data_IF_163814831436
#
_entry.id   IF_163814831436
#
_cell.length_a   1.000
_cell.length_b   1.000
_cell.length_c   1.000
_cell.angle_alpha   90.00
_cell.angle_beta   90.00
_cell.angle_gamma   90.00
#
_symmetry.space_group_name_H-M   'P 1'
#
loop_
_entity.id
_entity.type
_entity.pdbx_description
1 polymer ?
#
# COMPACT_ATOMS: atom_id res chain seq x y z
N UNK A 1 -22.34 34.92 -40.93
CA UNK A 1 -23.49 33.73 -39.85
C UNK A 1 -23.18 32.14 -39.80
N UNK A 2 -22.63 31.73 -40.95
CA UNK A 2 -22.32 30.45 -40.61
C UNK A 2 -21.41 29.91 -39.83
N UNK A 3 -20.12 30.89 -39.65
CA UNK A 3 -19.43 30.75 -39.05
C UNK A 3 -19.31 30.16 -37.68
N UNK A 4 -20.21 31.12 -36.87
CA UNK A 4 -21.26 31.06 -35.62
C UNK A 4 -22.11 30.14 -35.41
N UNK A 5 -22.54 29.95 -36.41
CA UNK A 5 -23.82 28.49 -36.25
C UNK A 5 -22.63 27.22 -36.16
N UNK A 6 -21.28 26.80 -36.90
CA UNK A 6 -20.76 26.15 -36.74
C UNK A 6 -20.05 26.11 -35.63
N UNK A 7 -19.26 27.40 -35.32
CA UNK A 7 -18.97 27.40 -33.84
C UNK A 7 -19.43 26.91 -32.21
N UNK A 8 -21.09 27.02 -32.72
CA UNK A 8 -21.93 27.00 -31.38
C UNK A 8 -22.31 25.69 -31.47
N UNK A 9 -22.25 25.09 -33.25
CA UNK A 9 -22.91 23.33 -32.86
C UNK A 9 -21.65 22.44 -32.38
N UNK A 10 -20.44 22.84 -32.43
CA UNK A 10 -19.23 22.21 -32.33
C UNK A 10 -19.05 22.53 -30.65
N UNK A 11 -19.40 23.56 -30.33
CA UNK A 11 -19.45 23.72 -28.68
C UNK A 11 -20.55 22.72 -27.96
N UNK A 12 -21.85 23.18 -28.43
CA UNK A 12 -22.57 22.33 -28.14
C UNK A 12 -22.40 20.61 -28.02
N UNK A 13 -22.05 20.15 -29.12
CA UNK A 13 -20.97 18.87 -28.97
C UNK A 13 -20.29 18.42 -28.07
N UNK A 14 -19.13 19.30 -27.73
CA UNK A 14 -18.14 18.92 -27.37
C UNK A 14 -18.78 18.85 -25.51
N UNK A 15 -19.41 19.92 -25.29
CA UNK A 15 -20.01 20.00 -24.06
C UNK A 15 -21.07 19.00 -23.98
N UNK A 16 -21.53 18.72 -25.15
CA UNK A 16 -22.33 17.19 -24.63
C UNK A 16 -21.38 15.81 -24.80
N UNK A 17 -20.46 15.85 -25.55
CA UNK A 17 -19.72 14.81 -24.95
C UNK A 17 -19.14 14.79 -23.94
N UNK A 18 -18.50 15.95 -23.53
CA UNK A 18 -18.07 15.66 -21.99
C UNK A 18 -18.50 15.91 -21.12
N UNK A 19 -20.17 16.32 -21.08
CA UNK A 19 -20.77 16.01 -19.54
C UNK A 19 -21.10 14.47 -20.35
N UNK A 20 -21.75 14.02 -21.32
CA UNK A 20 -21.47 12.29 -21.44
C UNK A 20 -20.72 11.65 -20.86
N UNK A 21 -19.43 11.85 -20.85
CA UNK A 21 -18.40 11.15 -20.62
C UNK A 21 -18.12 11.30 -18.94
N UNK A 22 -18.14 12.60 -18.81
CA UNK A 22 -18.10 12.79 -17.18
C UNK A 22 -19.71 12.38 -16.26
N UNK A 23 -20.85 12.08 -16.85
CA UNK A 23 -21.69 11.22 -16.12
C UNK A 23 -21.35 9.84 -16.48
N UNK A 24 -20.53 9.34 -17.35
CA UNK A 24 -20.41 8.15 -17.54
C UNK A 24 -19.34 7.44 -16.63
N UNK A 25 -18.25 8.43 -16.68
CA UNK A 25 -17.46 7.69 -15.63
C UNK A 25 -18.00 8.03 -13.93
N UNK A 26 -18.50 9.31 -13.07
CA UNK A 26 -19.19 8.77 -12.35
C UNK A 26 -19.50 7.62 -12.09
N UNK A 27 -20.78 7.21 -12.89
CA UNK A 27 -21.56 6.15 -12.92
C UNK A 27 -20.93 5.03 -12.81
N UNK A 28 -19.93 5.11 -13.11
CA UNK A 28 -18.91 3.80 -13.46
C UNK A 28 -18.35 3.94 -11.88
N UNK A 29 -17.53 5.13 -11.31
CA UNK A 29 -17.03 4.87 -10.45
C UNK A 29 -18.08 4.35 -9.28
N UNK A 30 -19.33 4.98 -9.24
CA UNK A 30 -20.25 4.57 -7.94
C UNK A 30 -20.56 3.37 -8.27
N UNK A 31 -20.80 3.11 -9.87
CA UNK A 31 -20.83 1.18 -9.60
C UNK A 31 -19.96 0.23 -9.08
N UNK A 32 -18.63 0.80 -9.52
CA UNK A 32 -17.31 0.17 -9.12
C UNK A 32 -17.36 0.17 -7.65
N UNK A 33 -17.48 1.10 -6.65
CA UNK A 33 -17.19 1.53 -5.27
C UNK A 33 -18.55 0.61 -4.93
N UNK A 34 -20.16 0.45 -4.90
CA UNK A 34 -20.88 -0.05 -4.91
C UNK A 34 -20.42 -1.42 -5.24
N UNK A 35 -19.81 -1.91 -5.67
CA UNK A 35 -19.38 -3.05 -6.30
C UNK A 35 -18.28 -3.80 -5.28
N UNK A 36 -17.18 -3.03 -4.73
CA UNK A 36 -16.26 -3.00 -4.15
C UNK A 36 -17.06 -3.14 -2.65
N UNK A 37 -17.41 -2.37 -1.77
CA UNK A 37 -18.31 -2.66 -0.72
C UNK A 37 -18.83 -3.55 -0.79
N UNK A 38 -19.84 -4.41 -1.81
CA UNK A 38 -20.75 -5.52 -1.87
C UNK A 38 -19.50 -6.24 -1.46
N UNK A 39 -18.99 -6.95 -2.61
CA UNK A 39 -17.73 -7.90 -2.16
C UNK A 39 -17.30 -7.50 -1.06
N UNK A 40 -16.86 -6.13 -0.15
CA UNK A 40 -15.66 -6.75 0.63
C UNK A 40 -16.90 -6.85 1.78
N UNK A 41 -18.38 -6.56 1.97
CA UNK A 41 -19.39 -7.23 3.02
C UNK A 41 -19.50 -8.21 2.93
N UNK A 42 -19.95 -8.84 2.08
CA UNK A 42 -19.47 -10.27 1.44
C UNK A 42 -18.27 -11.31 2.21
N UNK A 43 -17.47 -10.75 1.77
CA UNK A 43 -16.05 -11.38 2.09
C UNK A 43 -16.11 -11.05 3.90
N UNK A 44 -16.49 -9.79 4.23
CA UNK A 44 -16.37 -10.06 5.92
C UNK A 44 -17.73 -11.10 6.19
N UNK A 45 -19.01 -11.15 5.83
CA UNK A 45 -19.92 -12.06 6.17
C UNK A 45 -19.82 -13.86 5.87
N UNK A 46 -18.65 -13.77 5.11
CA UNK A 46 -19.18 -15.45 4.52
C UNK A 46 -17.58 -15.56 5.17
N UNK A 47 -16.22 -14.75 4.99
CA UNK A 47 -14.87 -14.93 5.22
C UNK A 47 -14.42 -16.16 6.42
N UNK A 48 -15.00 -15.57 7.30
CA UNK A 48 -15.25 -16.18 8.63
C UNK A 48 -15.39 -18.31 8.50
N UNK A 49 -16.65 -18.21 7.37
CA UNK A 49 -17.62 -19.81 7.44
C UNK A 49 -16.73 -20.54 6.70
N UNK A 50 -16.26 -19.49 5.53
CA UNK A 50 -14.58 -20.02 4.63
C UNK A 50 -13.82 -20.55 5.63
N UNK A 51 -13.22 -19.99 6.22
CA UNK A 51 -11.75 -20.31 7.28
C UNK A 51 -12.19 -21.27 7.90
N UNK A 52 -13.44 -21.64 8.00
CA UNK A 52 -14.00 -22.78 9.18
C UNK A 52 -13.96 -24.15 8.61
N UNK A 53 -14.87 -23.57 7.50
CA UNK A 53 -14.61 -25.25 6.19
C UNK A 53 -13.13 -25.70 5.72
N UNK A 54 -12.29 -24.86 5.62
CA UNK A 54 -10.84 -25.09 4.96
C UNK A 54 -10.31 -25.53 6.43
N UNK A 55 -10.42 -25.10 7.73
CA UNK A 55 -9.59 -25.72 8.68
C UNK A 55 -10.40 -27.42 8.96
N UNK A 56 -11.49 -27.76 8.87
CA UNK A 56 -11.95 -28.48 8.95
C UNK A 56 -11.78 -29.69 8.05
N UNK A 57 -10.68 -29.70 6.90
CA UNK A 57 -10.03 -30.56 5.94
C UNK A 57 -9.36 -31.24 6.73
N UNK A 58 -8.77 -30.71 7.87
CA UNK A 58 -7.42 -31.27 8.64
C UNK A 58 -7.68 -32.25 9.17
N UNK A 59 -6.93 -33.95 9.13
CA UNK A 59 -7.42 -34.83 9.54
C UNK A 59 -6.46 -34.82 11.31
N UNK A 60 -5.47 -34.01 11.15
CA UNK A 60 -4.28 -34.19 12.00
C UNK A 60 -4.35 -33.15 12.45
N UNK A 61 -4.59 -32.87 13.70
CA UNK A 61 -5.12 -31.67 15.13
C UNK A 61 -3.63 -30.58 15.14
N UNK A 62 -2.36 -31.52 14.99
CA UNK A 62 -1.08 -30.69 15.65
C UNK A 62 -1.05 -29.69 14.41
N UNK A 63 -1.35 -30.28 13.04
CA UNK A 63 -0.85 -29.62 11.96
C UNK A 63 -1.66 -28.51 11.74
N UNK A 64 -3.01 -28.93 11.87
CA UNK A 64 -4.31 -27.78 11.76
C UNK A 64 -3.47 -26.29 12.78
N UNK A 65 -3.17 -26.98 13.83
CA UNK A 65 -2.82 -25.90 15.22
C UNK A 65 -1.56 -24.96 14.43
N UNK A 66 -0.75 -25.70 13.81
CA UNK A 66 0.65 -25.02 13.21
C UNK A 66 -0.08 -23.59 12.57
N UNK A 67 -0.23 -24.92 11.27
CA UNK A 67 -1.05 -23.89 10.04
C UNK A 67 -1.94 -22.75 10.39
N UNK A 68 -2.51 -22.84 11.51
CA UNK A 68 -3.66 -21.95 11.85
C UNK A 68 -2.21 -20.53 12.44
N UNK A 69 -1.84 -20.70 12.85
CA UNK A 69 -0.26 -20.03 13.69
C UNK A 69 0.61 -19.72 12.58
N UNK A 70 0.76 -20.40 11.42
CA UNK A 70 1.07 -19.56 10.45
C UNK A 70 0.54 -18.51 9.22
N UNK A 71 -1.06 -19.04 9.29
CA UNK A 71 -1.52 -18.09 8.83
C UNK A 71 -1.46 -16.97 9.83
N UNK A 72 -2.01 -16.90 11.21
CA UNK A 72 -2.51 -15.43 11.55
C UNK A 72 -1.11 -15.13 11.66
N UNK A 73 -0.20 -15.63 11.37
CA UNK A 73 1.21 -14.35 11.27
C UNK A 73 1.63 -13.77 9.72
N UNK A 74 0.64 -14.53 8.83
CA UNK A 74 0.60 -14.06 7.65
C UNK A 74 -0.63 -13.15 7.18
N UNK A 75 -1.78 -13.18 8.38
CA UNK A 75 -2.46 -11.87 8.17
C UNK A 75 -2.47 -11.18 9.04
N UNK A 76 -1.45 -11.14 10.11
CA UNK A 76 -0.88 -10.22 10.74
C UNK A 76 -0.21 -8.75 10.05
N UNK A 77 0.70 -9.29 9.16
CA UNK A 77 1.36 -8.59 7.89
C UNK A 77 1.06 -8.07 7.20
N UNK A 78 -0.18 -9.05 6.90
CA UNK A 78 -0.91 -7.98 5.91
C UNK A 78 -1.70 -6.87 6.24
N UNK A 79 -2.73 -7.11 7.20
CA UNK A 79 -3.35 -5.85 8.53
C UNK A 79 -2.60 -5.12 8.60
N UNK A 80 -1.69 -5.56 9.00
CA UNK A 80 -0.84 -4.44 9.47
C UNK A 80 0.35 -3.47 8.66
N UNK A 81 0.49 -3.90 7.54
CA UNK A 81 0.63 -3.09 6.19
C UNK A 81 -0.06 -2.18 5.89
N UNK A 82 -1.51 -2.53 5.31
CA UNK A 82 -2.35 -1.75 4.64
C UNK A 82 -3.25 -1.31 5.76
N UNK A 83 -3.15 -1.67 6.70
CA UNK A 83 -3.06 0.07 8.01
C UNK A 83 -2.33 0.68 8.07
N UNK A 84 -1.16 -0.04 7.89
CA UNK A 84 -0.59 1.44 8.52
C UNK A 84 -0.19 1.88 7.05
N UNK A 85 0.01 1.57 5.94
CA UNK A 85 0.48 2.57 4.71
C UNK A 85 -1.12 3.07 4.44
N UNK A 86 -2.01 2.82 4.80
CA UNK A 86 -3.49 3.91 4.84
C UNK A 86 -3.34 5.04 5.81
N UNK A 87 -2.68 4.70 6.72
CA UNK A 87 -2.46 5.96 7.95
C UNK A 87 -1.85 6.81 7.69
N UNK A 88 -0.47 6.33 6.93
CA UNK A 88 1.00 7.01 6.55
C UNK A 88 0.18 8.26 5.65
N UNK A 89 -0.34 7.32 4.40
CA UNK A 89 -1.10 8.31 3.41
C UNK A 89 -1.85 9.16 3.95
N UNK A 90 -2.76 8.55 4.83
CA UNK A 90 -3.68 9.71 5.16
C UNK A 90 -3.15 10.89 5.81
N UNK A 91 -2.44 10.56 6.76
CA UNK A 91 -1.20 11.93 7.20
C UNK A 91 -0.54 12.71 6.15
N UNK A 92 -0.20 12.29 5.57
CA UNK A 92 1.25 12.84 4.09
C UNK A 92 -0.03 13.77 3.23
N UNK A 93 -1.40 13.04 2.70
CA UNK A 93 -2.21 13.76 2.48
C UNK A 93 -3.04 14.66 2.81
N UNK A 94 -3.11 14.53 4.54
CA UNK A 94 -3.81 15.65 4.77
C UNK A 94 -2.99 16.69 5.18
N UNK A 95 -1.70 16.56 5.63
CA UNK A 95 -0.56 17.78 5.93
C UNK A 95 -0.10 18.24 4.84
N UNK A 96 -0.28 17.31 3.22
CA UNK A 96 0.45 18.55 2.37
C UNK A 96 -1.08 19.21 2.04
N UNK A 97 -1.81 18.30 1.68
CA UNK A 97 -3.21 19.35 1.09
C UNK A 97 -3.46 20.51 2.67
N UNK A 98 -3.18 20.76 3.66
CA UNK A 98 -3.13 21.48 4.63
C UNK A 98 -2.36 22.76 4.17
N UNK A 99 -0.86 22.26 4.24
CA UNK A 99 0.26 23.24 3.75
C UNK A 99 -0.46 24.58 2.07
N UNK A 100 -0.62 23.57 1.27
CA UNK A 100 -1.18 23.93 0.15
C UNK A 100 -2.16 25.06 0.19
N UNK A 101 -3.40 24.41 1.22
CA UNK A 101 -4.21 25.59 1.53
C UNK A 101 -3.87 26.46 1.91
N UNK A 102 -2.95 26.56 2.99
CA UNK A 102 -2.38 27.87 3.71
C UNK A 102 -1.30 29.08 2.58
N UNK A 103 -0.93 28.32 1.96
CA UNK A 103 -0.20 29.32 0.82
C UNK A 103 -1.25 29.50 -0.03
N UNK A 104 -2.52 28.71 -0.45
CA UNK A 104 -3.43 29.44 -1.12
C UNK A 104 -4.22 30.52 -0.32
N UNK A 105 -4.12 31.07 0.91
CA UNK A 105 -4.78 31.86 1.58
C UNK A 105 -3.42 33.10 1.78
N UNK A 106 -2.24 32.45 1.29
CA UNK A 106 -0.96 33.62 1.22
C UNK A 106 -1.06 34.71 -0.01
N UNK A 107 -1.12 33.35 -0.80
CA UNK A 107 -0.56 33.85 -2.53
C UNK A 107 -1.91 33.86 -3.53
N UNK A 108 -2.63 34.85 -3.67
CA UNK A 108 -3.80 35.10 -4.43
C UNK A 108 -4.16 34.68 -5.70
N UNK A 109 -3.17 33.80 -6.35
CA UNK A 109 -2.44 33.22 -7.67
C UNK A 109 -2.92 32.09 -7.19
N UNK A 110 -3.05 31.12 -6.36
CA UNK A 110 -3.18 29.84 -6.00
C UNK A 110 -4.37 29.78 -5.79
N UNK A 111 -5.23 29.03 -6.19
CA UNK A 111 -6.79 28.29 -6.15
C UNK A 111 -7.39 27.65 -4.71
N UNK A 112 -7.70 27.81 -4.11
CA UNK A 112 -7.43 26.88 -2.94
C UNK A 112 -8.14 25.44 -3.08
N UNK A 113 -8.86 25.28 -4.30
CA UNK A 113 -8.91 24.12 -5.06
C UNK A 113 -7.68 23.11 -4.80
N UNK A 114 -7.08 23.78 -5.75
CA UNK A 114 -5.66 22.76 -5.67
C UNK A 114 -5.27 21.95 -4.14
N UNK A 115 -5.56 22.94 -2.73
CA UNK A 115 -5.55 21.91 -1.54
C UNK A 115 -6.27 20.68 -1.78
N UNK A 116 -7.47 20.71 -2.15
CA UNK A 116 -8.56 19.13 -2.31
C UNK A 116 -8.04 18.19 -3.46
N UNK A 117 -7.05 18.56 -4.48
CA UNK A 117 -6.54 18.04 -5.25
C UNK A 117 -5.33 17.44 -5.14
N UNK A 118 -4.22 18.29 -3.95
CA UNK A 118 -3.18 18.10 -3.55
C UNK A 118 -3.27 16.70 -2.35
N UNK A 119 -4.56 16.59 -1.24
CA UNK A 119 -4.99 15.61 -0.59
C UNK A 119 -5.12 14.20 -1.46
N UNK A 120 -5.95 14.59 -2.66
CA UNK A 120 -6.38 13.15 -3.38
C UNK A 120 -5.26 12.85 -3.96
N UNK A 121 -4.76 13.67 -4.70
CA UNK A 121 -3.31 13.16 -5.35
C UNK A 121 -2.39 12.46 -4.80
N UNK A 122 -1.90 12.97 -3.12
CA UNK A 122 -0.78 12.82 -2.01
C UNK A 122 -1.09 11.65 -1.74
N UNK A 123 -2.97 11.51 -1.80
CA UNK A 123 -3.37 9.75 -1.43
C UNK A 123 -2.84 9.11 -1.88
N UNK A 124 -3.20 9.05 -2.97
CA UNK A 124 -3.05 7.79 -3.91
C UNK A 124 -1.71 7.56 -4.55
N UNK A 125 -0.79 8.51 -4.50
CA UNK A 125 0.56 8.58 -4.88
C UNK A 125 1.24 7.57 -3.98
N UNK A 126 0.99 8.43 -2.58
CA UNK A 126 1.54 7.55 -1.41
C UNK A 126 1.30 6.42 -1.08
N UNK A 127 0.58 5.69 -1.62
CA UNK A 127 0.00 4.12 -1.33
C UNK A 127 1.10 3.64 -2.35
N UNK A 128 1.73 4.07 -3.33
CA UNK A 128 3.09 3.68 -3.70
C UNK A 128 4.20 3.79 -2.68
N UNK A 129 4.88 2.43 -2.36
CA UNK A 129 5.26 2.32 -1.62
C UNK A 129 7.31 2.88 -2.34
N UNK A 130 7.54 3.84 -1.51
CA UNK A 130 9.12 4.14 -1.55
C UNK A 130 9.31 5.27 -2.52
N UNK A 131 8.03 5.30 -3.59
CA UNK A 131 8.37 6.58 -4.72
C UNK A 131 7.19 6.88 -4.52
N UNK A 132 6.08 6.80 -4.45
CA UNK A 132 4.78 7.99 -4.02
C UNK A 132 4.72 8.91 -4.00
N UNK A 133 5.48 9.07 -2.17
CA UNK A 133 5.12 10.42 -1.42
C UNK A 133 6.70 11.33 -2.25
N UNK A 134 7.63 10.68 -3.04
CA UNK A 134 8.44 11.56 -3.79
C UNK A 134 8.29 12.26 -5.12
N UNK A 135 7.27 11.02 -5.64
CA UNK A 135 6.38 11.25 -6.81
C UNK A 135 5.35 12.80 -6.57
N UNK A 136 4.54 12.31 -5.65
CA UNK A 136 3.31 13.24 -5.14
C UNK A 136 4.66 14.87 -4.79
N UNK A 137 5.30 14.81 -3.98
CA UNK A 137 5.59 15.96 -3.45
C UNK A 137 6.59 16.86 -4.57
N UNK A 138 7.27 16.20 -5.44
CA UNK A 138 7.88 16.70 -7.02
C UNK A 138 6.78 17.49 -7.83
N UNK A 139 5.70 16.58 -7.94
CA UNK A 139 4.11 17.38 -9.15
C UNK A 139 3.71 18.11 -8.32
N UNK A 140 3.52 18.13 -6.74
CA UNK A 140 2.97 19.14 -6.18
C UNK A 140 3.75 20.44 -6.41
N UNK A 141 5.14 20.17 -5.66
CA UNK A 141 6.07 21.66 -6.25
C UNK A 141 6.12 21.79 -7.08
N UNK A 142 6.35 21.16 -8.34
CA UNK A 142 5.94 21.57 -9.44
C UNK A 142 4.76 22.87 -10.19
N UNK A 143 3.63 22.31 -9.80
CA UNK A 143 2.42 22.64 -10.03
C UNK A 143 2.26 23.95 -9.72
N UNK A 144 2.87 24.11 -8.44
CA UNK A 144 3.16 25.53 -7.36
C UNK A 144 4.12 26.13 -7.89
N UNK A 145 5.12 26.14 -8.49
CA UNK A 145 5.97 26.40 -9.35
C UNK A 145 5.76 27.68 -10.50
N UNK A 146 4.53 26.79 -11.04
CA UNK A 146 4.28 27.35 -12.47
C UNK A 146 3.30 28.21 -11.74
N UNK A 147 2.49 28.09 -10.73
CA UNK A 147 1.36 29.13 -10.18
C UNK A 147 2.22 30.71 -9.38
N UNK A 148 3.41 29.89 -8.47
CA UNK A 148 4.10 31.09 -7.98
C UNK A 148 5.36 30.57 -7.55
N UNK A 149 6.19 31.29 -7.95
CA UNK A 149 7.81 30.60 -7.14
C UNK A 149 8.48 30.11 -5.89
N UNK A 150 7.62 31.31 -5.48
CA UNK A 150 8.04 31.53 -3.97
C UNK A 150 7.00 30.62 -3.21
N UNK A 151 5.73 30.01 -3.67
CA UNK A 151 4.87 28.73 -3.08
C UNK A 151 5.50 28.17 -3.50
N UNK A 152 6.03 27.78 -4.46
CA UNK A 152 6.73 26.24 -4.87
C UNK A 152 8.15 26.10 -4.25
N UNK A 153 8.92 27.01 -3.64
CA UNK A 153 10.00 26.73 -2.97
C UNK A 153 9.55 26.23 -1.38
N UNK A 154 8.60 26.95 -0.95
CA UNK A 154 8.07 26.81 0.44
C UNK A 154 7.67 25.60 0.32
N UNK A 155 6.89 25.01 -0.06
CA UNK A 155 6.14 23.76 -0.30
C UNK A 155 7.30 22.78 -0.62
N UNK A 156 8.48 22.31 -1.69
CA UNK A 156 9.55 21.60 -1.66
C UNK A 156 10.20 21.54 -0.30
N UNK A 157 10.28 23.20 0.64
CA UNK A 157 11.39 22.61 1.72
C UNK A 157 10.26 22.08 3.43
N UNK A 158 9.24 22.53 2.59
CA UNK A 158 8.07 21.42 3.73
C UNK A 158 8.58 20.17 3.19
N UNK A 159 8.10 19.77 1.88
CA UNK A 159 8.00 18.65 1.56
C UNK A 159 9.30 17.48 1.82
N UNK A 160 10.26 18.51 1.80
CA UNK A 160 11.92 17.65 2.24
C UNK A 160 11.39 16.98 4.14
N UNK A 161 11.71 18.37 4.71
CA UNK A 161 11.76 18.29 6.29
C UNK A 161 10.77 16.96 6.61
N UNK A 162 9.18 16.82 6.11
CA UNK A 162 8.42 15.83 6.21
C UNK A 162 8.48 14.75 5.47
N UNK A 163 9.42 14.35 4.82
CA UNK A 163 10.32 13.32 4.19
C UNK A 163 10.79 13.01 4.93
N UNK A 164 11.49 13.64 5.79
CA UNK A 164 12.76 13.23 6.56
C UNK A 164 12.11 12.85 8.18
N UNK A 165 10.61 13.55 9.04
CA UNK A 165 9.68 12.93 9.60
C UNK A 165 9.39 12.12 9.69
N UNK A 166 8.62 11.78 8.53
CA UNK A 166 7.78 10.59 8.13
C UNK A 166 9.49 9.05 8.26
N UNK A 167 10.31 9.32 7.26
CA UNK A 167 10.95 8.21 7.52
C UNK A 167 11.70 7.65 8.83
N UNK A 168 11.87 8.68 9.24
CA UNK A 168 12.37 8.54 11.02
C UNK A 168 11.38 8.37 12.25
N UNK A 169 10.31 9.09 11.99
CA UNK A 169 9.36 8.74 12.99
C UNK A 169 7.95 7.86 12.69
N UNK A 170 7.49 8.74 11.34
CA UNK A 170 6.31 8.24 11.60
C UNK A 170 5.82 6.96 10.84
N UNK A 171 6.65 6.03 9.45
CA UNK A 171 6.89 5.26 9.21
C UNK A 171 7.08 4.03 10.35
N UNK A 172 8.71 4.34 11.29
CA UNK A 172 8.97 3.30 12.14
C UNK A 172 7.34 3.15 13.09
N UNK A 173 7.13 4.51 13.62
CA UNK A 173 6.16 4.66 14.80
C UNK A 173 4.37 3.72 14.48
N UNK A 174 4.69 3.87 13.03
CA UNK A 174 2.74 3.16 12.32
C UNK A 174 3.22 1.57 12.32
N UNK A 175 4.52 1.32 11.45
CA UNK A 175 4.80 0.43 10.40
C UNK A 175 5.74 -0.72 11.41
N UNK A 176 6.19 -0.12 12.26
CA UNK A 176 7.78 -1.18 12.80
C UNK A 176 6.98 -2.81 13.45
N UNK A 177 6.21 -3.22 13.96
CA UNK A 177 6.09 -4.21 14.36
C UNK A 177 5.74 -5.66 13.72
N UNK A 178 5.54 -5.27 11.94
CA UNK A 178 4.75 -6.50 11.13
C UNK A 178 5.58 -7.02 10.46
N UNK A 179 6.87 -6.67 10.10
CA UNK A 179 7.45 -7.18 8.80
C UNK A 179 8.85 -6.44 8.02
N UNK A 180 9.98 -7.25 8.93
CA UNK A 180 11.49 -7.10 9.02
C UNK A 180 11.64 -7.32 7.53
N UNK A 181 11.40 -6.33 6.38
CA UNK A 181 11.67 -6.85 5.17
C UNK A 181 13.24 -6.26 4.82
N UNK A 182 13.95 -6.35 4.46
CA UNK A 182 15.49 -5.71 3.82
C UNK A 182 14.97 -5.08 2.68
N UNK A 183 15.73 -3.61 2.32
CA UNK A 183 15.27 -2.68 1.30
C UNK A 183 15.03 -3.72 0.22
N UNK A 184 16.96 -4.12 -0.17
CA UNK A 184 16.81 -5.08 -1.22
C UNK A 184 15.02 -6.09 -2.13
N UNK A 185 14.75 -6.39 -0.89
CA UNK A 185 13.21 -7.51 -0.72
C UNK A 185 12.63 -6.71 -1.38
N UNK A 186 12.33 -5.45 -0.39
CA UNK A 186 10.87 -4.40 -0.81
C UNK A 186 11.14 -3.65 -2.07
N UNK A 187 12.48 -3.62 -2.52
CA UNK A 187 12.21 -2.80 -3.93
C UNK A 187 12.33 -4.13 -5.09
N UNK A 188 12.69 -5.35 -5.09
CA UNK A 188 12.64 -6.38 -5.93
C UNK A 188 11.24 -6.64 -6.26
N UNK A 189 10.25 -6.74 -4.93
CA UNK A 189 8.86 -6.85 -4.88
C UNK A 189 7.88 -5.64 -5.35
N UNK A 190 7.97 -4.14 -4.74
CA UNK A 190 8.00 -3.40 -5.86
C UNK A 190 8.24 -3.16 -7.41
N UNK A 191 8.93 -3.78 -7.48
CA UNK A 191 9.55 -3.92 -8.95
C UNK A 191 8.44 -4.57 -9.51
N UNK A 192 8.68 -5.85 -9.59
CA UNK A 192 7.99 -7.42 -9.78
C UNK A 192 6.33 -7.29 -9.67
N UNK A 193 6.27 -6.20 -8.68
CA UNK A 193 4.57 -5.85 -8.47
C UNK A 193 4.19 -4.82 -9.86
N UNK A 194 4.78 -4.06 -9.82
CA UNK A 194 4.59 -2.55 -10.72
C UNK A 194 4.45 -3.05 -12.24
N UNK A 195 5.84 -4.40 -12.67
CA UNK A 195 5.83 -4.98 -13.56
C UNK A 195 4.48 -5.90 -14.07
N UNK A 196 4.15 -6.74 -12.79
CA UNK A 196 3.10 -7.42 -13.22
C UNK A 196 1.41 -6.84 -13.15
N UNK A 197 1.24 -5.74 -12.27
CA UNK A 197 -0.66 -5.59 -11.98
C UNK A 197 -0.62 -4.22 -12.04
N UNK A 198 0.80 -3.42 -12.86
CA UNK A 198 0.87 -2.17 -12.61
C UNK A 198 0.91 -1.49 -11.18
N UNK A 199 0.55 -0.59 -10.82
CA UNK A 199 -0.09 0.56 -9.53
C UNK A 199 -0.33 -0.67 -8.64
N UNK A 200 -1.72 -1.02 -9.25
CA UNK A 200 -2.14 -2.34 -7.87
C UNK A 200 -1.26 -3.43 -7.23
N UNK A 201 -0.40 -3.78 -8.54
CA UNK A 201 0.41 -4.64 -8.02
C UNK A 201 1.52 -4.21 -7.43
N UNK A 202 2.16 -2.82 -7.36
CA UNK A 202 2.73 -2.27 -6.42
C UNK A 202 2.44 -2.00 -5.10
N UNK A 203 1.02 -1.33 -5.02
CA UNK A 203 0.15 -1.82 -3.84
C UNK A 203 0.43 -2.58 -3.13
N UNK A 204 0.50 -4.25 -3.43
CA UNK A 204 0.02 -5.67 -2.61
C UNK A 204 1.39 -6.30 -2.88
N UNK A 205 2.53 -6.04 -3.40
CA UNK A 205 3.87 -5.97 -3.24
C UNK A 205 4.59 -6.15 -1.81
N UNK A 206 4.40 -5.48 -1.37
CA UNK A 206 5.14 -5.79 0.11
C UNK A 206 4.74 -6.59 1.05
N UNK A 207 2.89 -6.28 0.99
CA UNK A 207 2.42 -7.76 1.99
C UNK A 207 2.90 -9.09 1.57
N UNK A 208 2.66 -9.14 0.01
CA UNK A 208 3.16 -10.40 -0.11
C UNK A 208 4.57 -10.94 -0.13
N UNK A 209 5.09 -9.92 -0.50
CA UNK A 209 6.87 -10.22 0.10
C UNK A 209 7.15 -10.56 1.58
N UNK A 210 6.09 -10.05 2.57
CA UNK A 210 6.10 -10.52 3.89
C UNK A 210 5.65 -11.33 4.20
N UNK A 211 4.42 -12.13 3.77
CA UNK A 211 3.79 -13.49 3.79
C UNK A 211 4.97 -14.45 3.36
N UNK A 212 5.47 -14.30 1.98
CA UNK A 212 6.90 -15.31 1.47
C UNK A 212 7.48 -15.16 2.90
N UNK A 213 8.03 -14.30 3.08
CA UNK A 213 9.14 -14.34 4.16
C UNK A 213 8.82 -14.97 5.72
N UNK A 214 7.57 -15.01 6.03
CA UNK A 214 6.71 -16.07 6.84
C UNK A 214 6.85 -17.10 6.88
N UNK A 215 6.50 -17.64 4.92
CA UNK A 215 6.96 -19.07 4.74
C UNK A 215 8.21 -19.42 5.02
N UNK A 216 9.00 -18.89 4.81
CA UNK A 216 10.60 -18.98 4.23
C UNK A 216 10.87 -19.39 5.61
N UNK A 217 10.85 -18.51 6.29
CA UNK A 217 11.02 -18.33 8.08
C UNK A 217 11.03 -19.54 8.62
N UNK A 218 9.33 -19.68 8.59
CA UNK A 218 8.37 -20.83 9.58
C UNK A 218 9.43 -22.39 8.50
N UNK A 219 9.83 -22.40 7.23
CA UNK A 219 10.47 -23.45 6.48
C UNK A 219 11.86 -23.49 6.90
N UNK A 220 12.65 -22.84 7.43
CA UNK A 220 14.05 -22.81 7.54
C UNK A 220 13.80 -23.01 9.15
N UNK A 221 13.09 -22.85 9.88
CA UNK A 221 12.95 -23.37 11.44
C UNK A 221 12.61 -24.58 11.37
N UNK A 222 11.67 -25.17 10.81
CA UNK A 222 12.01 -26.38 10.49
C UNK A 222 12.96 -26.85 9.92
N UNK A 223 13.37 -27.35 8.80
CA UNK A 223 14.64 -27.85 8.46
C UNK A 223 15.70 -28.08 9.74
N UNK A 224 15.64 -26.56 10.36
CA UNK A 224 16.90 -26.51 11.63
C UNK A 224 16.00 -27.67 13.01
N UNK A 225 14.72 -27.71 13.44
CA UNK A 225 14.62 -28.25 14.05
C UNK A 225 14.52 -29.80 13.99
N UNK A 226 14.63 -30.39 12.80
CA UNK A 226 14.46 -31.99 11.90
C UNK A 226 15.90 -32.17 12.26
N UNK A 227 17.16 -30.89 12.02
CA UNK A 227 18.38 -31.38 11.98
C UNK A 227 19.37 -31.72 13.52
N UNK A 228 18.63 -30.90 14.21
CA UNK A 228 18.61 -30.87 15.37
C UNK A 228 18.13 -32.05 16.11
N UNK A 229 17.17 -32.91 15.75
CA UNK A 229 16.36 -34.22 16.43
C UNK A 229 17.55 -35.09 15.89
N UNK A 230 17.64 -35.38 14.52
CA UNK A 230 18.50 -36.06 14.07
C UNK A 230 19.98 -36.51 14.17
N UNK A 231 20.50 -35.72 15.14
CA UNK A 231 21.83 -35.21 15.73
C UNK A 231 21.65 -35.57 17.24
N UNK A 232 20.77 -36.13 17.60
CA UNK A 232 20.55 -36.75 19.27
C UNK A 232 20.24 -37.97 18.95
N UNK A 233 20.14 -39.42 18.25
CA UNK A 233 20.43 -40.20 18.35
C UNK A 233 22.25 -40.66 18.07
N UNK A 234 22.52 -39.88 17.01
CA UNK A 234 24.19 -40.18 16.76
C UNK A 234 24.83 -40.21 17.96
N UNK A 235 24.89 -38.60 18.19
CA UNK A 235 25.17 -38.16 19.99
C UNK A 235 25.29 -39.58 20.73
N UNK A 236 23.92 -40.12 20.85
CA UNK A 236 23.94 -41.02 21.97
C UNK A 236 24.83 -42.56 21.21
N UNK A 237 24.98 -42.43 19.98
CA UNK A 237 25.82 -43.62 19.77
C UNK A 237 26.79 -43.20 19.80
N UNK A 238 27.74 -42.28 19.46
CA UNK A 238 29.18 -41.82 19.59
C UNK A 238 29.49 -41.60 20.93
N UNK A 239 28.48 -41.20 22.30
CA UNK A 239 28.85 -41.46 23.56
C UNK A 239 29.37 -43.26 24.19
N UNK A 240 28.09 -44.04 23.66
CA UNK A 240 28.20 -45.47 24.04
C UNK A 240 29.31 -46.28 23.90
N UNK A 241 29.39 -45.71 22.27
CA UNK A 241 31.19 -46.30 21.60
C UNK A 241 32.07 -46.02 22.28
N UNK A 242 31.86 -44.44 23.11
CA UNK A 242 33.19 -43.59 23.81
C UNK A 242 33.37 -44.57 25.05
N UNK A 243 32.55 -44.85 25.53
CA UNK A 243 32.43 -45.66 26.90
C UNK A 243 32.52 -46.50 27.07
N UNK A 244 33.07 -48.09 26.13
CA UNK A 244 33.36 -49.18 26.26
C UNK A 244 34.48 -49.26 25.74
N UNK A 245 35.27 -48.44 25.87
CA UNK A 245 36.85 -48.33 26.07
C UNK A 245 37.16 -48.06 26.96
#
# INVERSE_FOLDING_TARGET
MENIKQQSSSWATSVGTNLLSSVGSLASFLGSLFLVLVLSFLMLLEGPTWVKRLWGLYNDEEKMERHKKLVGRMYNVITGYVSGQLTVSGIDAILSGFVVFVLSLTFPVINSNLAMLTVMATFVLTLIPMFGATIAGALISLLLFFNNMTAGVIYAIYFVIYQQIENNFVSPSIQSKKVELSALTVLVAVTIGLYVGGLLGGLVAIPAAGVVKVLLDNYLEQAKSNRVENEKPLNKLVKKLKNED
#
